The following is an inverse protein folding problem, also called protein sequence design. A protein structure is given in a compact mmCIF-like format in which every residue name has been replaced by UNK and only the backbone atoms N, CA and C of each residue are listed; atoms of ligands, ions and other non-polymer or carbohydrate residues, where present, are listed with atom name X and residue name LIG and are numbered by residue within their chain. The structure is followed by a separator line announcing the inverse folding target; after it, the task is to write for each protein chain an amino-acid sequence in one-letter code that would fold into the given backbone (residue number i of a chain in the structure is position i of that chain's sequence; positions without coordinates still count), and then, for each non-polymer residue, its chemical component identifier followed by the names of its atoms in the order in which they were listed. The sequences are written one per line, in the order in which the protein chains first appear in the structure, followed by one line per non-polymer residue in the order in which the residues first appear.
data_IF_766395983114
#
_entry.id   IF_766395983114
#
_cell.length_a   1.000
_cell.length_b   1.000
_cell.length_c   1.000
_cell.angle_alpha   90.00
_cell.angle_beta   90.00
_cell.angle_gamma   90.00
#
_symmetry.space_group_name_H-M   'P 1'
#
loop_
_entity.id
_entity.type
_entity.pdbx_description
1 polymer ?
#
# COMPACT_ATOMS: atom_id res chain seq x y z
N UNK A 1 -14.26 -3.66 40.38
CA UNK A 1 -15.14 -2.98 39.88
C UNK A 1 -14.41 -1.99 38.66
N UNK A 2 -13.07 -1.59 39.44
CA UNK A 2 -12.36 -1.20 38.03
C UNK A 2 -11.79 -2.04 36.73
N UNK A 3 -11.96 -3.03 36.61
CA UNK A 3 -11.09 -3.34 35.23
C UNK A 3 -12.36 -3.08 34.68
N UNK A 4 -13.36 -3.58 34.79
CA UNK A 4 -14.71 -3.32 33.71
C UNK A 4 -14.96 -1.94 33.04
N UNK A 5 -14.72 -0.94 34.30
CA UNK A 5 -14.68 0.60 33.88
C UNK A 5 -13.53 0.79 33.31
N UNK A 6 -12.20 0.23 33.18
CA UNK A 6 -10.88 0.77 32.16
C UNK A 6 -10.96 0.00 30.92
N UNK A 7 -11.69 -1.12 30.75
CA UNK A 7 -11.95 -1.55 29.59
C UNK A 7 -13.29 -0.89 29.04
N UNK A 8 -14.30 -1.02 29.18
CA UNK A 8 -15.18 0.11 28.54
C UNK A 8 -15.08 1.35 28.32
N UNK A 9 -13.96 2.12 29.05
CA UNK A 9 -13.74 3.53 29.07
C UNK A 9 -12.72 3.31 27.68
N UNK A 10 -11.62 2.35 27.48
CA UNK A 10 -10.74 2.44 26.38
C UNK A 10 -11.63 1.67 25.22
N UNK A 11 -12.19 0.86 25.51
CA UNK A 11 -13.69 0.28 24.05
C UNK A 11 -14.00 1.95 23.51
N UNK A 12 -14.77 2.72 24.43
CA UNK A 12 -15.53 3.37 23.89
C UNK A 12 -14.54 4.61 23.48
N UNK A 13 -13.70 4.96 24.17
CA UNK A 13 -12.69 6.19 23.60
C UNK A 13 -12.01 5.70 22.35
N UNK A 14 -11.61 4.66 21.83
CA UNK A 14 -11.02 3.93 20.62
C UNK A 14 -12.42 3.31 19.13
N UNK A 15 -13.22 3.28 20.11
CA UNK A 15 -14.76 3.50 19.19
C UNK A 15 -15.25 5.05 18.39
N UNK A 16 -15.01 6.01 19.54
CA UNK A 16 -15.17 7.14 19.03
C UNK A 16 -14.27 8.13 18.36
N UNK A 17 -12.85 7.61 18.77
CA UNK A 17 -12.07 8.38 17.41
C UNK A 17 -11.90 7.79 16.80
N UNK A 18 -12.38 6.18 16.41
CA UNK A 18 -12.29 5.74 14.95
C UNK A 18 -13.58 5.96 14.36
N UNK A 19 -14.49 6.23 14.81
CA UNK A 19 -16.20 7.03 14.43
C UNK A 19 -16.01 8.37 13.95
N UNK A 20 -15.17 8.94 14.65
CA UNK A 20 -14.82 10.41 14.08
C UNK A 20 -14.02 10.51 13.06
N UNK A 21 -12.45 9.72 12.58
CA UNK A 21 -11.81 9.36 11.40
C UNK A 21 -12.91 9.03 10.65
N UNK A 22 -13.48 7.93 10.38
CA UNK A 22 -13.96 7.32 9.17
C UNK A 22 -15.00 8.22 8.80
N UNK A 23 -15.37 9.42 9.66
CA UNK A 23 -16.50 10.18 8.78
C UNK A 23 -16.14 11.51 8.55
N UNK A 24 -14.65 11.51 8.69
CA UNK A 24 -13.66 13.06 8.22
C UNK A 24 -13.07 12.85 7.26
N UNK A 25 -12.13 11.54 7.08
CA UNK A 25 -11.30 11.28 6.65
C UNK A 25 -11.12 9.43 6.34
N UNK A 26 -12.40 8.84 5.30
CA UNK A 26 -12.32 8.00 5.17
C UNK A 26 -11.16 6.73 4.31
N UNK A 27 -10.44 7.77 3.38
CA UNK A 27 -9.53 7.65 2.70
C UNK A 27 -7.94 6.92 3.43
N UNK A 28 -8.25 8.20 4.27
CA UNK A 28 -6.74 8.14 5.46
C UNK A 28 -7.07 6.94 6.18
N UNK A 29 -8.14 6.52 6.94
CA UNK A 29 -8.42 5.64 7.64
C UNK A 29 -8.41 4.55 7.08
N UNK A 30 -8.51 4.01 6.03
CA UNK A 30 -8.53 2.62 5.27
C UNK A 30 -7.25 2.23 4.71
N UNK A 31 -6.52 3.39 4.38
CA UNK A 31 -5.06 3.40 3.82
C UNK A 31 -4.20 3.05 5.30
N UNK A 32 -4.68 3.25 6.49
CA UNK A 32 -3.67 3.13 7.72
C UNK A 32 -4.37 1.51 8.27
N UNK A 33 -5.82 1.22 8.12
CA UNK A 33 -6.12 -0.22 8.33
C UNK A 33 -5.59 -1.12 7.10
N UNK A 34 -4.91 -0.73 6.09
CA UNK A 34 -4.79 -1.72 4.60
C UNK A 34 -3.01 -1.70 5.20
N UNK A 35 -2.57 -0.59 5.96
CA UNK A 35 -1.06 -0.67 6.17
C UNK A 35 -0.77 -1.46 7.07
N UNK A 36 -2.03 -1.74 8.30
CA UNK A 36 -1.44 -2.01 9.22
C UNK A 36 -1.83 -3.85 9.29
N UNK A 37 -2.57 -3.95 7.69
CA UNK A 37 -2.60 -5.37 7.57
C UNK A 37 -1.90 -5.73 6.17
N UNK A 38 -0.61 -5.56 5.82
CA UNK A 38 0.07 -5.58 4.82
C UNK A 38 0.54 -6.81 4.67
N UNK A 39 1.04 -6.97 5.83
CA UNK A 39 1.67 -8.74 6.41
C UNK A 39 0.71 -9.52 5.17
N UNK A 40 -0.56 -9.26 5.84
CA UNK A 40 -1.37 -10.20 5.07
C UNK A 40 -2.00 -10.30 3.75
N UNK A 41 -0.89 -10.59 3.27
CA UNK A 41 -1.72 -10.29 1.71
C UNK A 41 -2.40 -11.24 0.85
N UNK A 42 -2.86 -12.78 1.75
CA UNK A 42 -4.19 -12.76 1.08
C UNK A 42 -5.36 -12.63 1.34
N UNK A 43 -5.38 -11.25 2.42
CA UNK A 43 -6.74 -10.83 3.22
C UNK A 43 -6.88 -9.53 2.30
N UNK A 44 -5.87 -9.15 1.42
CA UNK A 44 -5.86 -7.50 1.23
C UNK A 44 -6.38 -7.71 0.16
N UNK A 45 -6.34 -8.24 -1.13
CA UNK A 45 -6.84 -8.31 -2.55
C UNK A 45 -8.32 -8.24 -2.11
N UNK A 46 -9.54 -8.69 -1.49
CA UNK A 46 -10.89 -8.64 -1.52
C UNK A 46 -10.99 -7.39 -0.47
N UNK A 47 -10.64 -7.06 0.53
CA UNK A 47 -10.41 -5.68 1.08
C UNK A 47 -10.14 -4.45 0.13
N UNK A 48 -9.28 -4.45 -0.33
CA UNK A 48 -9.11 -3.66 -1.48
C UNK A 48 -10.40 -3.84 -2.83
N UNK A 49 -10.86 -4.94 -3.08
CA UNK A 49 -11.98 -5.03 -4.17
C UNK A 49 -13.52 -3.83 -3.31
N UNK A 50 -13.59 -4.54 -1.86
CA UNK A 50 -14.21 -3.75 -1.36
C UNK A 50 -14.55 -2.26 -0.78
N UNK A 51 -13.20 -1.84 -1.08
CA UNK A 51 -12.95 -0.22 -0.92
C UNK A 51 -13.37 0.31 -2.29
N UNK A 52 -12.98 -0.30 -3.48
CA UNK A 52 -13.88 0.36 -4.84
C UNK A 52 -14.87 0.56 -4.63
N UNK A 53 -16.36 -0.78 -4.28
CA UNK A 53 -17.24 -1.06 -3.67
C UNK A 53 -17.62 0.34 -3.00
N UNK A 54 -17.01 1.29 -1.65
CA UNK A 54 -17.48 1.83 -1.10
C UNK A 54 -17.09 3.34 -1.85
N UNK A 55 -16.52 3.67 -3.19
CA UNK A 55 -16.07 4.75 -3.60
C UNK A 55 -15.17 5.29 -3.52
N UNK A 56 -14.43 4.73 -2.92
CA UNK A 56 -12.76 4.58 -2.39
C UNK A 56 -11.79 4.53 -3.59
N UNK A 57 -10.94 5.46 -4.34
CA UNK A 57 -10.67 5.08 -5.20
C UNK A 57 -8.88 4.45 -4.54
N UNK A 58 -8.40 3.28 -5.32
CA UNK A 58 -7.45 2.78 -4.53
C UNK A 58 -6.54 2.54 -5.96
N UNK A 59 -5.45 3.73 -6.40
CA UNK A 59 -4.53 3.51 -7.22
C UNK A 59 -3.76 2.06 -7.67
N UNK A 60 -3.51 1.70 -8.72
CA UNK A 60 -2.92 0.06 -8.83
C UNK A 60 -1.30 0.82 -8.17
N UNK A 61 -0.54 -0.75 -8.07
CA UNK A 61 0.70 -0.54 -7.32
C UNK A 61 1.69 -0.09 -8.73
N UNK A 62 2.64 1.41 -8.19
CA UNK A 62 3.33 1.77 -9.51
C UNK A 62 4.29 1.63 -9.04
N UNK A 63 5.58 1.09 -9.18
CA UNK A 63 6.70 1.30 -8.29
C UNK A 63 7.35 2.89 -8.98
N UNK A 64 6.79 3.75 -9.26
CA UNK A 64 7.87 5.32 -9.40
C UNK A 64 6.74 6.13 -8.04
N UNK A 65 5.71 5.86 -8.31
CA UNK A 65 4.37 6.84 -7.26
C UNK A 65 4.06 5.37 -6.04
N UNK A 66 3.72 4.49 -6.00
CA UNK A 66 3.69 3.84 -4.69
C UNK A 66 4.82 4.28 -3.42
N UNK A 67 4.58 4.01 -2.13
CA UNK A 67 5.68 3.80 -1.47
C UNK A 67 5.34 2.73 -0.71
N UNK A 68 6.05 2.36 -0.04
CA UNK A 68 6.59 1.14 1.12
C UNK A 68 4.93 0.78 1.74
N UNK A 69 4.10 1.28 2.34
CA UNK A 69 3.00 1.66 3.12
C UNK A 69 1.77 2.12 2.39
N UNK A 70 0.56 2.00 2.13
CA UNK A 70 -0.50 2.22 1.41
C UNK A 70 -0.66 4.11 2.31
N UNK A 71 -0.83 5.17 1.23
CA UNK A 71 -0.42 6.73 1.26
C UNK A 71 -1.61 7.05 0.78
N UNK A 72 -2.73 7.98 1.55
CA UNK A 72 -3.51 8.66 0.57
C UNK A 72 -2.65 9.84 -0.50
N UNK A 73 -2.42 10.24 -1.54
CA UNK A 73 -2.83 11.27 -2.30
C UNK A 73 -3.14 12.51 -1.92
N UNK A 74 -2.90 13.43 -2.86
CA UNK A 74 -3.82 14.69 -2.87
C UNK A 74 -5.26 15.09 -3.38
N UNK A 75 -5.17 13.80 -3.81
CA UNK A 75 -6.78 13.69 -4.72
C UNK A 75 -7.36 12.93 -3.95
N UNK A 76 -7.03 12.25 -2.46
CA UNK A 76 -7.49 11.83 -1.72
C UNK A 76 -7.96 10.04 -2.34
N UNK A 77 -7.26 9.48 -2.76
CA UNK A 77 -7.36 8.44 -3.61
C UNK A 77 -5.86 7.25 -2.59
N UNK A 78 -6.07 6.32 -2.76
CA UNK A 78 -5.10 5.52 -1.79
C UNK A 78 -3.98 4.99 -2.69
N UNK A 79 -2.96 5.05 -2.65
CA UNK A 79 -1.46 4.69 -3.38
C UNK A 79 -1.70 3.48 -2.74
N UNK A 80 -1.35 2.04 -3.72
CA UNK A 80 -0.73 1.07 -2.97
C UNK A 80 0.27 0.72 -2.57
N UNK A 81 0.66 0.20 -1.42
CA UNK A 81 1.53 0.13 -0.89
C UNK A 81 2.65 -1.08 -1.44
N UNK A 82 3.75 -1.29 -1.61
CA UNK A 82 4.29 -1.92 -2.58
C UNK A 82 4.78 -3.27 -1.48
N UNK A 83 4.67 -3.00 0.17
CA UNK A 83 5.14 -3.88 0.56
C UNK A 83 4.08 -4.88 0.36
N UNK A 84 2.63 -4.50 0.24
CA UNK A 84 1.53 -5.26 0.44
C UNK A 84 1.42 -6.48 -1.03
N UNK A 85 2.08 -6.08 -1.61
CA UNK A 85 2.48 -7.21 -2.94
C UNK A 85 2.73 -8.40 -2.51
N UNK A 86 2.08 -9.57 -2.66
CA UNK A 86 2.36 -11.19 -2.84
C UNK A 86 3.75 -11.06 -2.69
N UNK A 87 4.54 -11.94 -2.33
CA UNK A 87 5.97 -12.33 -2.50
C UNK A 87 6.70 -11.10 -2.83
N UNK A 88 6.74 -10.12 -2.11
CA UNK A 88 7.68 -9.03 -2.37
C UNK A 88 8.17 -8.50 -1.09
N UNK A 89 9.61 -8.90 -0.83
CA UNK A 89 10.06 -8.15 0.69
C UNK A 89 10.14 -6.94 1.03
N UNK A 90 9.73 -6.83 1.94
CA UNK A 90 10.25 -5.62 2.77
C UNK A 90 11.32 -4.67 2.17
N UNK A 91 12.73 -5.98 2.70
CA UNK A 91 13.95 -4.82 2.53
C UNK A 91 14.30 -4.62 1.05
N UNK A 92 13.59 -5.75 0.21
CA UNK A 92 13.29 -5.41 -1.25
C UNK A 92 12.26 -4.14 -1.88
N UNK A 93 11.81 -3.78 -0.94
CA UNK A 93 11.18 -2.31 -1.25
C UNK A 93 11.68 -1.39 -0.48
N UNK A 94 12.26 -1.39 0.59
CA UNK A 94 12.97 -0.25 0.84
C UNK A 94 14.20 0.06 0.18
N UNK A 95 14.47 -1.50 -0.59
CA UNK A 95 16.04 -0.83 -1.73
C UNK A 95 15.70 -0.06 -3.19
N UNK A 96 14.15 -0.55 -3.64
CA UNK A 96 13.52 -0.25 -4.58
C UNK A 96 13.29 1.12 -4.49
N UNK A 97 12.63 1.74 -2.90
CA UNK A 97 11.99 3.69 -2.67
C UNK A 97 13.66 4.50 -2.31
N UNK A 98 14.48 3.30 -2.15
CA UNK A 98 16.39 4.11 -1.73
C UNK A 98 16.79 5.00 -3.64
N UNK A 99 16.80 3.69 -3.98
CA UNK A 99 17.16 3.97 -5.37
C UNK A 99 16.32 4.59 -6.38
N UNK A 100 14.64 5.00 -6.02
CA UNK A 100 13.65 6.07 -6.80
C UNK A 100 14.66 7.46 -6.30
N UNK A 101 14.75 7.90 -5.01
CA UNK A 101 15.98 8.92 -4.91
C UNK A 101 16.63 9.51 -5.37
N UNK A 102 17.41 8.83 -6.18
CA UNK A 102 18.00 9.04 -7.83
C UNK A 102 17.05 9.67 -8.79
N UNK A 103 15.96 9.38 -8.81
CA UNK A 103 15.01 9.62 -9.96
C UNK A 103 14.37 8.38 -10.13
N UNK A 104 13.01 8.70 -11.36
CA UNK A 104 12.14 7.67 -11.48
C UNK A 104 12.81 6.31 -12.19
N UNK A 105 11.72 5.49 -12.34
CA UNK A 105 12.64 4.34 -13.10
C UNK A 105 12.08 4.66 -14.41
N UNK A 106 12.90 4.50 -15.70
CA UNK A 106 12.27 4.84 -16.97
C UNK A 106 11.70 3.25 -17.36
N UNK A 107 12.30 2.84 -17.11
CA UNK A 107 12.44 1.61 -18.50
C UNK A 107 12.81 0.20 -17.54
N UNK A 108 12.39 -1.31 -17.27
CA UNK A 108 12.70 -2.40 -16.78
C UNK A 108 13.96 -2.24 -17.04
N UNK A 109 14.90 -2.17 -17.89
CA UNK A 109 16.55 -2.21 -18.18
C UNK A 109 16.88 -1.22 -16.72
N UNK A 110 16.37 -0.09 -16.72
CA UNK A 110 17.02 0.73 -15.69
C UNK A 110 16.79 0.41 -14.43
N UNK A 111 15.03 -0.37 -14.45
CA UNK A 111 15.37 -0.96 -13.10
C UNK A 111 16.02 -1.73 -12.72
N UNK A 112 16.11 -2.63 -13.34
CA UNK A 112 17.66 -4.50 -13.53
C UNK A 112 18.95 -3.74 -13.28
N UNK A 113 18.57 -2.68 -13.44
CA UNK A 113 20.37 -1.81 -13.45
C UNK A 113 20.58 -1.34 -12.03
N UNK A 114 19.83 -0.74 -11.54
CA UNK A 114 20.10 0.64 -10.13
C UNK A 114 19.54 -0.89 -8.78
N UNK A 115 18.59 -1.79 -9.12
CA UNK A 115 17.82 -2.76 -8.03
C UNK A 115 18.39 -4.00 -8.03
N UNK A 116 19.35 -4.45 -7.08
CA UNK A 116 19.83 -5.64 -6.68
C UNK A 116 18.38 -6.66 -6.88
N UNK A 117 17.90 -7.35 -7.94
CA UNK A 117 17.36 -8.44 -8.01
C UNK A 117 17.33 -9.89 -7.79
N UNK A 118 18.63 -10.34 -7.26
CA UNK A 118 18.43 -11.00 -6.48
C UNK A 118 17.97 -11.27 -5.06
N UNK A 119 18.61 -9.97 -4.39
CA UNK A 119 17.62 -9.61 -3.55
C UNK A 119 15.88 -9.84 -3.04
N UNK A 120 15.01 -9.42 -4.56
CA UNK A 120 13.98 -9.67 -4.58
C UNK A 120 13.77 -11.40 -4.48
N UNK A 121 14.43 -11.86 -5.32
CA UNK A 121 14.04 -12.98 -6.16
C UNK A 121 12.88 -12.76 -7.10
N UNK A 122 12.77 -14.31 -8.36
CA UNK A 122 11.70 -14.41 -9.12
C UNK A 122 10.52 -14.12 -8.74
N UNK A 123 9.76 -14.33 -7.68
CA UNK A 123 8.53 -14.24 -7.53
C UNK A 123 8.44 -12.74 -7.50
N UNK A 124 9.26 -11.94 -6.54
CA UNK A 124 8.89 -10.34 -5.97
C UNK A 124 8.92 -9.50 -7.39
N UNK A 125 10.08 -10.28 -8.35
CA UNK A 125 9.93 -10.01 -10.03
C UNK A 125 8.81 -9.93 -10.61
N UNK A 126 7.93 -11.10 -10.47
CA UNK A 126 6.62 -11.60 -11.37
C UNK A 126 5.77 -10.68 -10.70
N UNK A 127 5.52 -10.43 -9.08
CA UNK A 127 5.12 -9.65 -8.65
C UNK A 127 4.54 -8.06 -9.36
N UNK A 128 6.55 -7.62 -9.24
CA UNK A 128 6.28 -6.18 -9.81
C UNK A 128 6.48 -6.03 -10.92
N UNK A 129 6.93 -6.86 -11.82
CA UNK A 129 6.61 -7.02 -13.42
C UNK A 129 5.37 -6.83 -13.88
N UNK A 130 4.14 -7.17 -13.23
CA UNK A 130 2.76 -6.86 -13.04
C UNK A 130 2.41 -5.74 -12.70
N UNK A 131 2.92 -5.12 -12.07
CA UNK A 131 3.02 -3.53 -11.42
C UNK A 131 3.48 -2.75 -12.90
N UNK A 132 4.54 -3.01 -13.10
CA UNK A 132 5.40 -2.29 -14.48
C UNK A 132 4.50 -2.13 -15.86
N UNK A 133 3.72 -3.55 -15.99
CA UNK A 133 2.97 -3.71 -16.94
C UNK A 133 1.80 -2.85 -17.16
N UNK A 134 1.05 -2.36 -15.86
CA UNK A 134 0.10 -1.61 -15.58
C UNK A 134 1.01 -0.40 -15.87
N UNK A 135 1.80 0.12 -15.67
CA UNK A 135 3.02 1.38 -15.99
C UNK A 135 3.04 1.94 -17.45
N UNK A 136 2.74 0.79 -18.27
CA UNK A 136 3.38 0.81 -19.54
C UNK A 136 1.52 0.89 -20.53
N UNK A 137 0.31 0.29 -19.27
CA UNK A 137 -0.76 0.29 -20.43
C UNK A 137 -1.89 1.65 -19.72
N UNK A 138 -1.25 1.96 -18.88
CA UNK A 138 -1.71 3.33 -18.35
C UNK A 138 -1.19 4.39 -19.04
N UNK A 139 -0.33 4.79 -19.71
CA UNK A 139 0.41 5.46 -20.23
C UNK A 139 -0.02 5.23 -21.80
N UNK A 140 -0.91 4.61 -22.36
CA UNK A 140 -1.25 4.53 -24.14
C UNK A 140 -3.38 4.29 -23.93
N UNK A 141 -3.33 5.49 -23.32
CA UNK A 141 -4.72 6.28 -22.67
C UNK A 141 -4.58 8.04 -22.67
#
# INVERSE_FOLDING_TARGET
MDLINHILLHTHLSHTQKAYLKKTYPSHFIASVLSSEQDKTDKLEPHVKDCSLMGIDILPPDINNSFSNFVVNSQNQIEYGLAALKDVGTKFVEEVCLQRQSGPFKNLMDFASRVDLRKGGIRALQSLAKSVLLMVYAREI
#
